data_IF_593512537818
#
_entry.id   IF_593512537818
#
_cell.length_a   1.000
_cell.length_b   1.000
_cell.length_c   1.000
_cell.angle_alpha   90.00
_cell.angle_beta   90.00
_cell.angle_gamma   90.00
#
_symmetry.space_group_name_H-M   'P 1'
#
loop_
_entity.id
_entity.type
_entity.pdbx_description
1 polymer ?
#
# COMPACT_ATOMS: atom_id res chain seq x y z
N UNK A 1 21.93 2.68 4.05
CA UNK A 1 20.44 1.99 3.54
C UNK A 1 19.60 3.55 3.69
N UNK A 2 19.35 4.27 4.52
CA UNK A 2 18.86 5.42 4.21
C UNK A 2 18.69 6.58 3.56
N UNK A 3 20.14 6.95 3.21
CA UNK A 3 20.59 7.91 2.10
C UNK A 3 20.38 7.66 0.66
N UNK A 4 20.17 6.28 0.03
CA UNK A 4 20.31 5.39 -0.80
C UNK A 4 18.50 5.42 -1.32
N UNK A 5 17.84 5.03 -0.17
CA UNK A 5 16.24 5.03 -0.35
C UNK A 5 15.87 6.14 -0.30
N UNK A 6 16.15 7.66 -0.08
CA UNK A 6 15.69 8.53 -0.11
C UNK A 6 16.81 9.49 -1.26
N UNK A 7 17.47 8.57 -1.72
CA UNK A 7 18.21 9.31 -2.97
C UNK A 7 17.15 8.86 -3.89
N UNK A 8 16.99 7.39 -4.03
CA UNK A 8 16.32 6.79 -5.31
C UNK A 8 15.06 7.31 -5.38
N UNK A 9 14.29 7.39 -4.23
CA UNK A 9 12.86 8.06 -4.46
C UNK A 9 12.39 9.69 -4.61
N UNK A 10 13.25 10.34 -4.36
CA UNK A 10 13.46 11.87 -4.32
C UNK A 10 14.18 12.47 -5.44
N UNK A 11 15.28 12.38 -5.18
CA UNK A 11 16.48 12.90 -6.00
C UNK A 11 16.86 11.92 -7.17
N UNK A 12 16.97 10.84 -7.62
CA UNK A 12 17.13 10.25 -8.24
C UNK A 12 17.35 10.81 -10.19
N UNK A 13 18.60 11.24 -10.31
CA UNK A 13 19.10 11.69 -11.45
C UNK A 13 19.18 13.57 -11.34
N UNK A 14 19.00 13.60 -9.84
CA UNK A 14 19.22 15.19 -10.03
C UNK A 14 18.16 16.02 -10.55
N UNK A 15 17.97 17.35 -10.56
CA UNK A 15 17.35 17.87 -11.77
C UNK A 15 16.40 18.93 -11.16
N UNK A 16 15.46 19.57 -12.10
CA UNK A 16 14.19 19.95 -11.18
C UNK A 16 13.35 19.20 -10.47
N UNK A 17 12.52 19.68 -9.88
CA UNK A 17 11.54 19.21 -8.58
C UNK A 17 9.72 19.51 -9.35
N UNK A 18 9.48 19.43 -10.25
CA UNK A 18 8.14 19.70 -10.84
C UNK A 18 6.74 19.08 -10.09
N UNK A 19 7.13 17.67 -9.41
CA UNK A 19 5.97 16.93 -8.68
C UNK A 19 6.15 16.92 -7.71
N UNK A 20 5.04 16.61 -7.14
CA UNK A 20 4.95 16.17 -5.17
C UNK A 20 4.83 15.14 -5.63
N UNK A 21 5.47 13.86 -4.76
CA UNK A 21 5.07 12.04 -4.85
C UNK A 21 3.49 11.81 -4.92
N UNK A 22 2.97 12.69 -4.22
CA UNK A 22 2.03 12.21 -3.90
C UNK A 22 1.09 11.70 -5.45
N UNK A 23 1.21 13.38 -6.22
CA UNK A 23 1.14 13.68 -7.96
C UNK A 23 1.00 11.67 -8.30
N UNK A 24 2.22 11.26 -8.24
CA UNK A 24 2.67 9.96 -9.29
C UNK A 24 2.07 8.91 -8.25
N UNK A 25 1.81 8.98 -7.23
CA UNK A 25 1.20 7.76 -6.61
C UNK A 25 -0.49 8.07 -6.97
N UNK A 26 -0.96 9.28 -6.95
CA UNK A 26 -2.56 9.54 -7.23
C UNK A 26 -2.37 8.88 -8.69
N UNK A 27 -1.97 9.58 -9.38
CA UNK A 27 -2.18 8.76 -10.78
C UNK A 27 -2.27 7.57 -11.26
N UNK A 28 -1.21 6.65 -11.07
CA UNK A 28 -1.53 5.00 -10.29
C UNK A 28 -2.82 4.36 -9.25
N UNK A 29 -2.77 5.61 -8.69
CA UNK A 29 -4.17 4.76 -7.41
C UNK A 29 -5.28 5.07 -8.24
N UNK A 30 -5.56 6.21 -8.82
CA UNK A 30 -6.62 6.95 -9.37
C UNK A 30 -7.10 6.42 -10.65
N UNK A 31 -6.06 6.00 -11.75
CA UNK A 31 -5.69 5.59 -12.84
C UNK A 31 -6.05 3.61 -12.71
N UNK A 32 -6.12 3.52 -11.35
CA UNK A 32 -5.92 1.66 -11.88
C UNK A 32 -7.50 1.52 -12.15
N UNK A 33 -8.91 2.14 -11.86
CA UNK A 33 -10.25 1.46 -12.33
C UNK A 33 -10.42 1.51 -13.43
N UNK A 34 -10.01 2.92 -14.19
CA UNK A 34 -9.70 3.55 -15.70
C UNK A 34 -8.97 2.27 -16.42
N UNK A 35 -7.67 2.12 -15.97
CA UNK A 35 -7.03 0.93 -16.65
C UNK A 35 -7.52 -0.28 -16.89
N UNK A 36 -7.85 -0.42 -15.83
CA UNK A 36 -8.35 -2.51 -14.89
C UNK A 36 -9.21 -2.50 -15.81
N UNK A 37 -10.67 -1.58 -15.67
CA UNK A 37 -11.98 -1.48 -17.14
C UNK A 37 -11.70 -1.06 -18.31
N UNK A 38 -10.38 -0.74 -18.69
CA UNK A 38 -9.94 -0.32 -20.27
C UNK A 38 -9.11 -1.88 -20.84
N UNK A 39 -8.69 -2.47 -19.48
CA UNK A 39 -8.42 -3.88 -19.81
C UNK A 39 -9.26 -4.98 -20.30
N UNK A 40 -10.27 -4.82 -19.41
CA UNK A 40 -11.74 -5.51 -19.52
C UNK A 40 -12.05 -5.97 -21.33
N UNK A 41 -12.03 -4.40 -21.56
CA UNK A 41 -12.47 -4.08 -22.56
C UNK A 41 -11.72 -4.74 -23.61
N UNK A 42 -10.56 -4.30 -23.48
CA UNK A 42 -9.59 -4.89 -24.83
C UNK A 42 -9.87 -5.99 -24.68
N UNK A 43 -9.30 -6.85 -23.64
CA UNK A 43 -9.21 -8.42 -23.68
C UNK A 43 -10.21 -9.64 -23.67
N UNK A 44 -11.51 -8.57 -23.86
CA UNK A 44 -12.97 -8.92 -23.81
C UNK A 44 -13.15 -9.88 -22.66
N UNK A 45 -12.51 -9.61 -21.53
CA UNK A 45 -12.44 -10.67 -20.32
C UNK A 45 -13.97 -10.12 -19.30
N UNK A 46 -15.35 -10.81 -19.13
CA UNK A 46 -16.49 -10.25 -18.28
C UNK A 46 -16.47 -11.40 -17.15
N UNK A 47 -15.50 -12.06 -17.28
CA UNK A 47 -15.41 -12.98 -16.05
C UNK A 47 -15.50 -12.34 -14.51
N UNK A 48 -16.62 -13.46 -13.64
CA UNK A 48 -16.63 -13.07 -12.30
C UNK A 48 -15.31 -12.50 -11.57
N UNK A 49 -13.83 -13.36 -11.77
CA UNK A 49 -12.94 -12.70 -11.23
C UNK A 49 -12.08 -11.18 -11.98
N UNK A 50 -12.29 -10.91 -13.33
CA UNK A 50 -12.17 -9.73 -13.46
C UNK A 50 -12.75 -8.92 -12.94
N UNK A 51 -14.07 -8.60 -12.53
CA UNK A 51 -15.01 -7.86 -12.06
C UNK A 51 -14.56 -7.28 -10.91
N UNK A 52 -14.76 -8.87 -9.66
CA UNK A 52 -14.56 -8.55 -8.57
C UNK A 52 -12.67 -8.19 -8.22
N UNK A 53 -11.35 -7.79 -9.16
CA UNK A 53 -10.43 -7.40 -9.21
C UNK A 53 -10.62 -5.83 -9.55
N UNK A 54 -11.42 -5.82 -10.39
CA UNK A 54 -11.46 -4.03 -10.37
C UNK A 54 -12.02 -3.59 -9.46
N UNK A 55 -13.36 -4.49 -8.86
CA UNK A 55 -14.29 -3.58 -7.94
C UNK A 55 -13.05 -3.26 -6.45
N UNK A 56 -11.74 -4.51 -6.20
CA UNK A 56 -11.40 -4.48 -5.15
C UNK A 56 -10.24 -3.73 -5.38
N UNK A 57 -9.59 -3.45 -6.35
CA UNK A 57 -8.11 -2.60 -7.05
C UNK A 57 -8.30 -1.40 -7.40
N UNK A 58 -9.45 -1.54 -8.47
CA UNK A 58 -10.07 0.32 -8.69
C UNK A 58 -10.29 0.59 -7.36
N UNK A 59 -11.29 0.52 -6.41
CA UNK A 59 -11.91 0.85 -5.13
C UNK A 59 -11.25 1.55 -4.17
N UNK A 60 -10.24 0.32 -3.98
CA UNK A 60 -9.00 1.05 -3.42
C UNK A 60 -8.33 1.79 -3.94
N UNK A 61 -8.14 2.38 -5.02
CA UNK A 61 -7.37 3.26 -5.56
C UNK A 61 -8.66 4.26 -5.53
N UNK A 62 -9.48 4.49 -5.59
CA UNK A 62 -10.14 5.73 -5.15
C UNK A 62 -10.68 5.78 -3.86
N UNK A 63 -10.67 5.05 -2.82
CA UNK A 63 -10.49 5.17 -1.30
C UNK A 63 -8.93 5.39 -0.62
N UNK A 64 -8.03 5.93 -1.53
CA UNK A 64 -6.91 5.88 -1.34
C UNK A 64 -7.00 7.78 -1.73
N UNK A 65 -7.79 7.89 -2.97
CA UNK A 65 -7.40 9.50 -3.08
C UNK A 65 -8.35 10.10 -2.28
N UNK A 66 -9.63 9.83 -1.74
CA UNK A 66 -10.49 10.35 -0.67
C UNK A 66 -9.28 10.64 0.73
N UNK A 67 -8.54 9.38 1.05
CA UNK A 67 -7.78 10.02 2.27
C UNK A 67 -6.50 11.14 1.52
N UNK A 68 -6.01 10.82 0.95
CA UNK A 68 -4.71 11.70 0.06
C UNK A 68 -5.55 12.77 0.11
N UNK A 69 -6.42 13.49 -0.28
CA UNK A 69 -7.39 14.45 -0.41
C UNK A 69 -7.96 15.00 0.86
N UNK A 70 -8.34 13.86 2.08
CA UNK A 70 -9.18 14.61 3.50
C UNK A 70 -8.09 14.47 4.76
N UNK A 71 -6.75 14.25 4.73
CA UNK A 71 -5.84 13.76 5.47
C UNK A 71 -4.62 13.53 4.64
N UNK A 72 -3.76 14.07 3.98
CA UNK A 72 -2.64 13.86 3.14
C UNK A 72 -1.77 13.93 4.03
N UNK A 73 -0.65 12.54 3.48
CA UNK A 73 0.53 12.27 4.62
C UNK A 73 1.25 13.46 3.98
N UNK A 74 2.63 14.02 5.38
CA UNK A 74 3.28 14.97 4.89
C UNK A 74 4.70 14.34 3.98
N UNK A 75 4.76 12.89 4.48
CA UNK A 75 6.03 12.56 2.83
C UNK A 75 5.72 12.69 1.75
N UNK A 76 4.47 12.28 1.49
CA UNK A 76 3.89 12.21 -0.01
C UNK A 76 3.91 13.02 -0.68
N UNK A 77 3.85 14.97 0.42
CA UNK A 77 3.51 15.89 -0.03
C UNK A 77 5.30 16.47 -0.50
N UNK A 78 6.61 15.84 -0.38
CA UNK A 78 7.13 16.53 -1.01
C UNK A 78 7.67 16.34 -2.59
N UNK A 79 8.23 17.27 -2.74
CA UNK A 79 8.86 17.25 -3.92
C UNK A 79 9.85 16.65 -4.49
N UNK A 80 9.97 15.76 -5.77
CA UNK A 80 10.55 14.72 -6.39
C UNK A 80 11.37 15.16 -7.54
N UNK A 81 12.47 14.56 -7.90
CA UNK A 81 12.83 15.35 -9.43
C UNK A 81 11.85 14.11 -10.29
N UNK A 82 12.27 14.98 -11.77
CA UNK A 82 11.79 13.84 -12.56
C UNK A 82 12.12 12.39 -12.49
N UNK A 83 13.14 11.92 -12.26
CA UNK A 83 13.71 10.70 -12.41
C UNK A 83 13.45 10.23 -10.81
N UNK A 84 13.44 11.04 -9.59
CA UNK A 84 12.57 10.03 -8.57
C UNK A 84 10.64 9.70 -8.56
N UNK A 85 10.37 10.47 -9.34
CA UNK A 85 9.09 10.42 -9.97
C UNK A 85 8.95 8.87 -10.61
N UNK A 86 9.35 9.12 -11.58
CA UNK A 86 9.64 7.78 -12.69
C UNK A 86 10.16 6.51 -11.94
N UNK A 87 10.66 6.74 -10.99
CA UNK A 87 11.47 5.66 -10.02
C UNK A 87 10.62 5.24 -9.37
N UNK A 88 10.00 5.90 -8.71
CA UNK A 88 8.86 5.57 -7.81
C UNK A 88 7.55 4.88 -8.69
N UNK A 89 7.47 5.58 -9.82
CA UNK A 89 6.23 4.57 -10.60
C UNK A 89 6.90 3.02 -11.14
N UNK A 90 8.22 3.04 -11.75
CA UNK A 90 8.54 1.91 -12.12
C UNK A 90 8.98 1.05 -11.23
N UNK A 91 9.75 1.18 -9.86
CA UNK A 91 9.99 -0.20 -9.10
C UNK A 91 8.84 -0.26 -8.48
N UNK A 92 7.91 0.82 -8.03
CA UNK A 92 7.33 0.06 -7.11
C UNK A 92 5.83 0.23 -8.00
N UNK A 93 5.07 1.32 -7.88
CA UNK A 93 3.59 1.17 -8.12
C UNK A 93 3.14 0.78 -9.76
N UNK A 94 3.73 1.11 -10.73
CA UNK A 94 3.36 -0.06 -11.86
C UNK A 94 3.43 -1.41 -11.98
N UNK A 95 4.36 -2.04 -11.01
CA UNK A 95 4.31 -3.67 -10.84
C UNK A 95 3.09 -4.06 -10.42
N UNK A 96 1.84 -3.27 -9.53
CA UNK A 96 0.83 -3.41 -8.86
C UNK A 96 -0.32 -3.77 -10.49
N UNK A 97 0.09 -2.89 -11.31
CA UNK A 97 -1.12 -2.61 -12.12
C UNK A 97 -0.50 -4.00 -12.95
N UNK A 98 0.74 -4.72 -13.20
CA UNK A 98 1.04 -6.10 -13.62
C UNK A 98 -0.06 -7.36 -12.93
N UNK A 99 -0.31 -6.74 -11.81
CA UNK A 99 -1.32 -8.12 -11.15
C UNK A 99 -2.47 -8.11 -12.09
N UNK A 100 -3.23 -7.25 -11.90
CA UNK A 100 -4.68 -7.08 -12.78
C UNK A 100 -4.48 -7.03 -14.14
N UNK A 101 -3.50 -7.18 -14.84
CA UNK A 101 -2.98 -7.03 -16.20
C UNK A 101 -2.84 -8.56 -16.46
N UNK A 102 -2.34 -9.29 -15.28
CA UNK A 102 -2.10 -11.23 -15.31
C UNK A 102 -3.41 -11.92 -15.36
N UNK A 103 -4.42 -11.25 -14.59
CA UNK A 103 -5.55 -12.14 -14.43
C UNK A 103 -6.51 -11.49 -15.43
N UNK A 104 -6.58 -10.09 -15.95
CA UNK A 104 -7.58 -9.69 -16.99
C UNK A 104 -7.30 -10.24 -18.61
N UNK A 105 -6.18 -9.98 -18.68
CA UNK A 105 -5.71 -11.15 -20.24
C UNK A 105 -5.66 -11.75 -20.44
N UNK A 106 -5.81 -12.81 -19.38
CA UNK A 106 -6.29 -14.35 -19.55
C UNK A 106 -5.05 -14.86 -19.57
N UNK A 107 -3.60 -14.51 -19.33
CA UNK A 107 -2.47 -14.62 -19.14
C UNK A 107 -2.18 -15.99 -17.85
N UNK A 108 -2.90 -15.72 -17.20
CA UNK A 108 -3.23 -16.88 -15.78
C UNK A 108 -4.44 -16.49 -15.63
N UNK A 109 -4.85 -17.98 -15.44
CA UNK A 109 -5.83 -19.24 -15.26
C UNK A 109 -5.90 -19.51 -14.17
N UNK A 110 -6.15 -18.95 -12.91
CA UNK A 110 -6.04 -19.67 -11.55
C UNK A 110 -7.03 -20.76 -11.04
N UNK A 111 -6.17 -21.64 -10.58
CA UNK A 111 -6.92 -22.83 -9.68
C UNK A 111 -6.54 -22.31 -7.74
N UNK A 112 -7.70 -22.24 -7.95
CA UNK A 112 -8.20 -21.43 -6.66
C UNK A 112 -7.98 -22.83 -5.69
N UNK A 113 -7.62 -22.41 -4.17
CA UNK A 113 -7.54 -23.93 -3.42
C UNK A 113 -8.66 -24.07 -2.37
N UNK A 114 -9.52 -23.49 -2.96
CA UNK A 114 -11.30 -23.22 -2.68
C UNK A 114 -12.15 -22.63 -3.24
N UNK A 115 -13.32 -23.53 -3.82
CA UNK A 115 -14.31 -23.09 -4.75
C UNK A 115 -14.48 -21.65 -4.73
N UNK A 116 -14.64 -21.04 -5.49
CA UNK A 116 -14.39 -19.54 -6.25
C UNK A 116 -15.11 -18.45 -5.24
N UNK A 117 -16.07 -19.01 -4.91
CA UNK A 117 -16.86 -17.99 -3.80
C UNK A 117 -16.51 -17.91 -2.50
N UNK A 118 -15.75 -19.01 -2.14
CA UNK A 118 -14.78 -19.18 -1.12
C UNK A 118 -14.02 -18.40 -0.92
N UNK A 119 -13.18 -18.26 -1.91
CA UNK A 119 -12.01 -17.54 -2.16
C UNK A 119 -12.18 -16.36 -2.58
N UNK A 120 -13.21 -15.70 -3.36
CA UNK A 120 -13.60 -14.33 -3.56
C UNK A 120 -13.56 -13.75 -1.89
N UNK A 121 -14.83 -14.73 -1.45
CA UNK A 121 -14.94 -13.85 -0.04
C UNK A 121 -14.07 -13.13 0.63
N UNK A 122 -13.05 -14.27 0.91
CA UNK A 122 -11.92 -14.02 1.77
C UNK A 122 -11.15 -13.10 0.96
N UNK A 123 -10.55 -13.05 -0.11
CA UNK A 123 -10.07 -11.76 -0.82
C UNK A 123 -10.57 -10.81 -0.84
N UNK A 124 -11.61 -10.65 -0.66
CA UNK A 124 -12.88 -9.69 -1.02
C UNK A 124 -12.18 -8.65 1.15
N UNK A 125 -12.81 -9.63 1.55
CA UNK A 125 -12.57 -9.74 3.23
C UNK A 125 -11.29 -9.09 3.84
N UNK A 126 -10.06 -9.53 3.15
CA UNK A 126 -8.56 -9.23 3.58
C UNK A 126 -8.65 -8.03 2.44
N UNK A 127 -9.48 -7.56 1.62
CA UNK A 127 -9.05 -5.92 1.29
C UNK A 127 -9.64 -5.13 1.77
N UNK A 128 -11.47 -5.20 2.48
CA UNK A 128 -11.99 -4.17 3.45
C UNK A 128 -11.20 -4.06 4.46
N UNK A 129 -11.31 -5.26 5.03
CA UNK A 129 -10.24 -5.29 6.61
C UNK A 129 -8.94 -4.41 6.21
N UNK A 130 -8.23 -4.62 5.30
CA UNK A 130 -6.89 -3.91 5.26
C UNK A 130 -6.91 -2.69 4.72
N UNK A 131 -8.36 -2.08 3.53
CA UNK A 131 -8.77 -0.83 3.53
C UNK A 131 -9.07 -0.29 4.85
N UNK A 132 -10.22 -0.62 5.60
CA UNK A 132 -10.28 -0.14 6.97
C UNK A 132 -9.06 0.32 7.88
N UNK A 133 -8.31 -0.56 8.69
CA UNK A 133 -7.19 -0.76 9.13
C UNK A 133 -6.35 0.69 8.91
N UNK A 134 -6.06 0.37 7.23
CA UNK A 134 -5.11 1.36 6.91
C UNK A 134 -5.73 2.90 6.86
N UNK A 135 -7.00 3.26 6.59
CA UNK A 135 -7.88 4.24 6.60
C UNK A 135 -7.64 4.94 8.03
N UNK A 136 -8.18 4.19 8.91
CA UNK A 136 -8.58 4.23 10.30
C UNK A 136 -7.12 4.88 11.11
N UNK A 137 -5.99 3.98 10.91
CA UNK A 137 -4.78 4.18 11.20
C UNK A 137 -3.83 5.37 10.87
N UNK A 138 -4.40 6.08 9.68
CA UNK A 138 -3.53 7.17 9.24
C UNK A 138 -4.50 8.42 9.15
N UNK A 139 -5.84 8.04 8.96
CA UNK A 139 -6.53 9.11 9.97
C UNK A 139 -6.40 9.41 11.12
N UNK A 140 -6.35 8.59 11.91
CA UNK A 140 -5.97 8.61 13.66
C UNK A 140 -4.31 9.59 13.61
N UNK A 141 -3.74 9.37 13.10
CA UNK A 141 -2.04 9.56 12.71
C UNK A 141 -2.49 11.43 12.49
N UNK A 142 -3.19 11.71 11.73
CA UNK A 142 -3.17 12.72 10.72
C UNK A 142 -3.71 13.67 11.84
N UNK A 143 -5.00 13.24 12.85
CA UNK A 143 -5.47 14.21 13.30
C UNK A 143 -5.31 14.26 14.83
N UNK A 144 -4.52 13.35 15.06
CA UNK A 144 -3.86 13.44 16.72
C UNK A 144 -2.76 13.99 16.67
N UNK A 145 -1.70 14.16 15.89
CA UNK A 145 -0.45 14.85 15.71
C UNK A 145 -0.64 15.99 15.13
N UNK A 146 -1.99 16.42 14.81
CA UNK A 146 -1.94 17.78 14.31
C UNK A 146 -2.54 18.76 15.17
N UNK A 147 -3.44 17.97 16.92
CA UNK A 147 -3.64 18.60 17.48
C UNK A 147 -2.66 18.71 18.87
N UNK A 148 -2.41 17.35 18.98
CA UNK A 148 -0.96 17.34 19.85
C UNK A 148 0.07 16.50 19.18
N UNK A 149 1.37 16.93 18.40
CA UNK A 149 2.77 16.04 18.37
C UNK A 149 2.82 15.37 19.44
N UNK A 150 3.41 13.60 19.43
CA UNK A 150 4.04 13.09 19.83
C UNK A 150 3.68 11.30 19.51
N UNK A 151 4.26 10.70 20.92
CA UNK A 151 4.38 9.44 20.89
C UNK A 151 2.83 8.84 20.80
N UNK A 152 2.12 8.08 20.10
CA UNK A 152 0.17 7.76 19.65
C UNK A 152 0.32 6.22 20.17
N UNK A 153 0.11 5.85 21.28
CA UNK A 153 -0.14 4.70 21.77
C UNK A 153 -1.53 3.99 21.97
N UNK A 154 -2.56 4.34 21.34
CA UNK A 154 -3.52 4.35 21.85
C UNK A 154 -4.50 3.90 20.49
N UNK A 155 -5.76 3.44 20.68
CA UNK A 155 -6.41 3.23 19.20
C UNK A 155 -5.72 2.24 18.29
N UNK A 156 -5.85 2.55 16.96
CA UNK A 156 -5.25 1.67 16.11
C UNK A 156 -3.54 1.39 16.23
N UNK A 157 -3.29 2.40 17.14
CA UNK A 157 -1.54 2.08 17.64
C UNK A 157 -1.66 1.71 19.22
N UNK A 158 -2.19 0.96 19.56
CA UNK A 158 -2.21 0.68 20.93
C UNK A 158 -1.45 -1.18 20.89
N UNK A 159 -1.75 -1.17 19.98
CA UNK A 159 -1.41 -2.94 20.23
C UNK A 159 -0.21 -3.38 18.49
N UNK A 160 -0.45 -2.67 17.79
CA UNK A 160 0.00 -2.78 16.50
C UNK A 160 0.86 -0.90 16.37
N UNK A 161 2.39 -1.15 16.11
CA UNK A 161 3.59 0.10 15.51
C UNK A 161 3.30 0.22 14.77
N UNK A 162 3.18 -0.42 13.41
CA UNK A 162 2.72 -0.29 12.27
C UNK A 162 1.68 -0.86 11.29
N UNK A 163 0.54 -0.24 12.06
CA UNK A 163 -1.35 -0.95 11.71
C UNK A 163 -1.74 -0.38 10.25
N UNK A 164 -1.08 1.13 9.73
CA UNK A 164 -0.90 1.20 8.02
C UNK A 164 -0.83 0.26 7.46
N UNK A 165 0.78 -0.13 7.84
CA UNK A 165 1.60 -0.98 7.06
C UNK A 165 0.69 -2.66 6.49
N UNK A 166 0.19 -2.71 7.80
CA UNK A 166 -0.76 -4.32 7.63
C UNK A 166 -1.80 -3.88 7.49
N UNK A 167 -2.34 -3.30 7.23
CA UNK A 167 -3.82 -2.71 6.61
C UNK A 167 -3.27 -2.89 4.67
N UNK A 168 -1.94 -1.98 4.72
CA UNK A 168 -1.62 -1.93 3.16
C UNK A 168 -1.50 -3.37 2.76
N UNK A 169 -0.50 -4.16 3.60
CA UNK A 169 -0.02 -5.55 3.45
C UNK A 169 -1.37 -6.60 3.07
N UNK A 170 -2.37 -6.31 3.75
CA UNK A 170 -3.68 -7.08 3.51
C UNK A 170 -4.64 -7.07 2.14
N UNK A 171 -4.43 -5.95 1.78
CA UNK A 171 -5.17 -5.27 0.28
C UNK A 171 -3.79 -5.72 -0.65
N UNK A 172 -2.89 -5.69 -0.64
CA UNK A 172 -2.47 -6.27 -1.90
C UNK A 172 -1.94 -7.54 -1.67
N UNK A 173 -1.96 -8.30 -0.35
CA UNK A 173 -2.35 -9.70 -0.58
C UNK A 173 -3.43 -9.88 -0.78
N UNK A 174 -4.19 -9.42 -0.84
CA UNK A 174 -5.95 -9.71 -1.08
C UNK A 174 -5.64 -9.91 -3.12
N UNK A 175 -5.16 -9.08 -3.59
CA UNK A 175 -4.68 -8.64 -4.96
C UNK A 175 -4.07 -9.98 -5.24
N UNK A 176 -2.96 -10.64 -4.74
CA UNK A 176 -1.89 -11.27 -5.11
C UNK A 176 -2.77 -12.78 -4.99
N UNK A 177 -3.72 -12.85 -4.08
CA UNK A 177 -4.64 -13.86 -3.87
C UNK A 177 -5.89 -14.43 -4.73
N UNK A 178 -6.39 -12.88 -5.92
CA UNK A 178 -7.00 -12.85 -6.42
C UNK A 178 -6.10 -13.74 -7.85
N UNK A 179 -4.89 -13.49 -7.89
CA UNK A 179 -4.55 -14.06 -9.42
C UNK A 179 -3.72 -14.96 -9.38
N UNK A 180 -3.64 -15.61 -7.58
CA UNK A 180 -2.81 -16.87 -7.80
C UNK A 180 -1.87 -17.06 -8.10
N UNK A 181 -0.68 -16.45 -8.69
CA UNK A 181 0.29 -16.30 -9.48
C UNK A 181 1.44 -16.25 -8.40
N UNK A 182 2.85 -16.66 -8.54
CA UNK A 182 4.21 -16.66 -7.94
C UNK A 182 4.47 -15.36 -7.53
N UNK A 183 4.51 -14.76 -9.45
CA UNK A 183 4.96 -13.36 -9.60
C UNK A 183 4.62 -11.95 -8.90
N UNK A 184 2.86 -11.90 -8.55
CA UNK A 184 2.83 -11.26 -7.21
C UNK A 184 3.47 -11.08 -5.95
N UNK A 185 3.23 -12.63 -5.54
CA UNK A 185 4.01 -12.44 -4.23
C UNK A 185 5.25 -12.15 -4.02
N UNK A 186 6.17 -12.34 -5.32
CA UNK A 186 7.43 -12.21 -5.56
C UNK A 186 7.69 -10.11 -5.19
N UNK A 187 6.97 -9.83 -6.01
CA UNK A 187 6.90 -8.34 -5.72
C UNK A 187 6.65 -7.68 -4.98
N UNK A 188 5.58 -8.44 -4.10
CA UNK A 188 5.37 -7.76 -2.91
C UNK A 188 6.18 -8.69 -1.96
N UNK A 189 6.88 -9.81 -1.55
CA UNK A 189 8.41 -9.89 -1.00
C UNK A 189 9.28 -8.69 -1.07
N UNK A 190 9.48 -8.63 -2.20
CA UNK A 190 10.50 -7.53 -2.53
C UNK A 190 10.11 -5.87 -2.05
N UNK A 191 8.89 -5.42 -2.50
CA UNK A 191 8.69 -4.01 -1.91
C UNK A 191 8.50 -3.97 -0.23
N UNK A 192 7.62 -5.32 0.75
CA UNK A 192 7.77 -5.28 1.57
C UNK A 192 8.79 -5.41 2.64
N UNK A 193 10.30 -6.43 1.69
CA UNK A 193 11.57 -6.38 2.49
C UNK A 193 12.02 -4.88 2.35
N UNK A 194 12.14 -4.65 1.08
CA UNK A 194 13.02 -3.29 0.90
C UNK A 194 12.57 -2.01 0.85
N UNK A 195 10.88 -1.92 0.81
CA UNK A 195 10.33 -0.12 1.18
C UNK A 195 9.79 -0.78 2.49
N UNK A 196 8.95 -1.21 2.71
CA UNK A 196 8.63 -1.65 4.15
C UNK A 196 9.04 -1.80 5.28
N UNK A 197 9.55 -2.71 5.44
CA UNK A 197 10.82 -2.93 6.71
C UNK A 197 11.72 -1.74 6.51
N UNK A 198 11.99 -1.25 5.66
CA UNK A 198 13.22 -0.34 5.61
C UNK A 198 12.41 0.73 6.23
N UNK A 199 11.38 1.07 6.03
CA UNK A 199 10.43 2.61 6.64
C UNK A 199 9.65 2.30 7.75
N UNK A 200 9.81 0.93 8.15
CA UNK A 200 9.24 0.68 9.66
C UNK A 200 10.53 0.80 10.59
N UNK A 201 11.57 0.39 10.04
CA UNK A 201 12.97 0.27 11.06
C UNK A 201 13.19 1.51 11.47
N UNK A 202 13.08 2.61 10.40
CA UNK A 202 13.19 4.08 10.26
C UNK A 202 12.49 4.51 11.21
N UNK A 203 10.93 4.53 10.94
CA UNK A 203 10.18 5.06 11.71
C UNK A 203 10.48 4.55 13.47
N UNK A 204 11.06 3.52 13.29
CA UNK A 204 10.83 3.18 15.13
C UNK A 204 12.43 3.65 15.82
N UNK A 205 12.88 3.81 14.64
CA UNK A 205 14.22 4.54 14.77
C UNK A 205 14.29 6.51 15.44
N UNK A 206 13.07 6.55 15.20
CA UNK A 206 12.47 7.52 14.93
C UNK A 206 11.74 7.91 16.20
N UNK A 207 10.67 7.15 16.40
CA UNK A 207 10.14 6.80 17.94
C UNK A 207 10.63 6.80 18.65
N UNK A 208 11.72 5.77 19.07
CA UNK A 208 13.10 5.53 20.10
C UNK A 208 13.29 6.88 21.11
N UNK A 209 13.18 8.04 20.21
CA UNK A 209 13.47 9.25 20.63
C UNK A 209 12.62 10.20 21.80
N UNK A 210 11.30 9.57 21.55
CA UNK A 210 10.19 9.84 22.48
C UNK A 210 10.50 9.39 23.71
N UNK A 211 9.76 10.36 25.03
CA UNK A 211 9.26 9.44 26.23
C UNK A 211 8.19 8.82 25.73
N UNK A 212 8.33 7.47 26.90
CA UNK A 212 7.54 6.67 26.70
C UNK A 212 7.18 5.76 25.90
N UNK A 213 8.37 5.69 25.17
CA UNK A 213 8.60 4.58 23.78
C UNK A 213 9.31 2.97 24.35
N UNK A 214 9.52 3.08 25.39
CA UNK A 214 10.07 1.74 25.94
C UNK A 214 9.01 1.09 26.59
N UNK A 215 8.50 1.65 27.43
CA UNK A 215 6.92 0.96 27.53
C UNK A 215 6.30 0.38 27.22
N UNK A 216 5.77 1.86 25.73
CA UNK A 216 4.74 1.24 24.87
C UNK A 216 5.57 0.06 23.45
N UNK A 217 6.89 0.12 23.52
CA UNK A 217 7.60 -0.95 22.66
C UNK A 217 7.33 -2.50 23.66
N UNK A 218 7.27 -2.90 24.78
CA UNK A 218 7.37 -3.95 25.74
C UNK A 218 5.89 -4.32 25.73
N UNK A 219 4.58 -3.66 25.48
CA UNK A 219 3.19 -3.94 25.09
C UNK A 219 2.55 -3.31 23.60
N UNK A 220 3.22 -3.60 22.92
CA UNK A 220 2.70 -3.78 21.11
C UNK A 220 3.93 -4.37 20.89
N UNK A 221 3.10 -5.13 19.58
CA UNK A 221 3.58 -5.53 18.33
C UNK A 221 4.42 -4.59 17.43
N UNK A 222 5.08 -5.40 16.43
CA UNK A 222 5.60 -4.48 15.18
C UNK A 222 4.46 -4.77 13.99
N UNK A 223 4.28 -5.73 13.59
CA UNK A 223 3.00 -5.84 12.84
C UNK A 223 2.10 -6.46 13.09
N UNK A 224 1.96 -7.68 13.24
CA UNK A 224 1.03 -8.74 13.63
C UNK A 224 0.79 -9.58 15.00
N UNK A 225 -0.03 -9.15 15.84
CA UNK A 225 -0.32 -9.36 17.17
C UNK A 225 0.41 -10.72 17.63
N UNK A 226 0.67 -11.02 18.44
CA UNK A 226 1.94 -12.01 19.05
C UNK A 226 2.55 -12.72 17.70
N UNK A 227 2.85 -11.75 17.16
CA UNK A 227 4.36 -12.38 16.36
C UNK A 227 4.96 -11.00 16.01
N UNK A 228 6.29 -10.74 16.80
CA UNK A 228 7.53 -9.72 16.81
C UNK A 228 6.94 -8.61 17.46
#
# INVERSE_FOLDING_TARGET
MHALVGYLSRDFLGGPRPWKLSWVVNVQKAGTFVFLGGLMGWYSNTSTAAWIYLALHGSYGLAWIIKDLAFPDPAWQARVTLGGGINAFVLVLGWYWLFGWLLISGTVQPHYPLPDGAWYCLCTSLCIVGCTIMIAADAQKYFTLRVQPGLITDGMFRYIRHPNYLGEMLVYASFAMMVWHWLPWLVLALVWTGVFAVNMVMKESSLSRYPGWADYRRRSWWLLPFVL
#
